data_IF_143839524171
#
_entry.id   IF_143839524171
#
_cell.length_a   1.000
_cell.length_b   1.000
_cell.length_c   1.000
_cell.angle_alpha   90.00
_cell.angle_beta   90.00
_cell.angle_gamma   90.00
#
_symmetry.space_group_name_H-M   'P 1'
#
loop_
_entity.id
_entity.type
_entity.pdbx_description
1 polymer ?
#
# COMPACT_ATOMS: atom_id res chain seq x y z
N UNK A 1 -13.15 4.74 6.35
CA UNK A 1 -11.92 4.60 5.50
C UNK A 1 -12.63 5.23 4.06
N UNK A 2 -11.69 5.55 2.95
CA UNK A 2 -12.71 6.26 1.89
C UNK A 2 -12.08 5.57 0.33
N UNK A 3 -12.78 4.61 0.02
CA UNK A 3 -12.67 3.92 -0.99
C UNK A 3 -12.56 4.69 -2.56
N UNK A 4 -12.67 6.11 -2.85
CA UNK A 4 -12.66 7.07 -3.68
C UNK A 4 -11.11 7.85 -3.29
N UNK A 5 -10.41 7.14 -2.52
CA UNK A 5 -9.62 8.30 -2.42
C UNK A 5 -8.65 8.40 -3.57
N UNK A 6 -7.97 9.43 -3.85
CA UNK A 6 -6.67 9.89 -4.98
C UNK A 6 -5.94 10.72 -4.13
N UNK A 7 -4.75 10.24 -4.22
CA UNK A 7 -3.61 10.98 -3.84
C UNK A 7 -2.51 11.07 -4.91
N UNK A 8 -1.72 12.61 -4.81
CA UNK A 8 -1.09 13.19 -6.01
C UNK A 8 0.59 13.20 -5.27
N UNK A 9 1.44 12.77 -6.10
CA UNK A 9 3.01 12.71 -5.72
C UNK A 9 3.30 13.79 -6.31
N UNK A 10 4.57 14.41 -5.87
CA UNK A 10 5.38 15.13 -6.08
C UNK A 10 6.08 15.00 -7.55
N UNK A 11 6.35 13.43 -7.98
CA UNK A 11 6.62 13.06 -9.16
C UNK A 11 5.94 13.05 -10.42
N UNK A 12 4.64 13.28 -9.94
CA UNK A 12 3.65 13.01 -11.25
C UNK A 12 2.92 12.07 -11.06
N UNK A 13 3.12 11.32 -10.33
CA UNK A 13 2.34 9.97 -10.32
C UNK A 13 1.48 10.23 -9.00
N UNK A 14 0.28 9.03 -9.02
CA UNK A 14 -0.62 9.32 -7.87
C UNK A 14 -1.51 7.67 -7.88
N UNK A 15 -1.87 7.83 -6.47
CA UNK A 15 -2.06 6.77 -5.94
C UNK A 15 -3.83 7.22 -5.68
N UNK A 16 -4.45 5.49 -5.76
CA UNK A 16 -5.48 5.30 -6.30
C UNK A 16 -6.20 4.32 -5.03
N UNK A 17 -8.01 4.44 -4.89
CA UNK A 17 -8.58 3.22 -4.18
C UNK A 17 -8.05 3.24 -2.95
N UNK A 18 -8.72 2.60 -2.30
CA UNK A 18 -8.52 1.89 -0.60
C UNK A 18 -7.36 1.39 -0.08
N UNK A 19 -6.35 0.78 -1.40
CA UNK A 19 -5.15 0.38 -0.82
C UNK A 19 -4.06 1.61 -1.08
N UNK A 20 -4.50 2.94 -1.73
CA UNK A 20 -3.34 3.58 -2.22
C UNK A 20 -2.69 3.36 -3.59
N UNK A 21 -2.88 2.44 -4.63
CA UNK A 21 -2.39 1.80 -5.23
C UNK A 21 -1.42 2.70 -6.26
N UNK A 22 -0.34 2.49 -6.00
CA UNK A 22 0.17 3.77 -7.12
C UNK A 22 0.32 3.79 -8.64
N UNK A 23 0.08 4.85 -9.56
CA UNK A 23 -0.24 5.04 -11.36
C UNK A 23 0.96 4.19 -11.88
N UNK A 24 2.37 3.57 -11.19
CA UNK A 24 3.46 3.28 -11.58
C UNK A 24 2.78 1.87 -11.77
N UNK A 25 2.02 0.83 -11.43
CA UNK A 25 1.95 -0.30 -11.51
C UNK A 25 0.59 -0.25 -12.81
N UNK A 26 0.26 1.01 -13.04
CA UNK A 26 -1.23 0.42 -14.16
C UNK A 26 -0.84 -0.19 -15.42
N UNK A 27 0.34 -0.05 -15.64
CA UNK A 27 0.39 -0.34 -17.04
C UNK A 27 0.21 -2.28 -17.08
N UNK A 28 0.93 -2.75 -16.08
CA UNK A 28 1.11 -3.67 -15.74
C UNK A 28 -0.88 -4.25 -15.23
N UNK A 29 -1.39 -3.92 -14.34
CA UNK A 29 -2.44 -4.01 -13.83
C UNK A 29 -3.71 -3.69 -15.07
N UNK A 30 -3.45 -2.88 -15.97
CA UNK A 30 -4.10 -3.14 -16.96
C UNK A 30 -3.90 -4.20 -18.39
N UNK A 31 -2.76 -5.11 -18.63
CA UNK A 31 -2.68 -5.80 -19.03
C UNK A 31 -3.47 -7.33 -18.44
N UNK A 32 -3.84 -6.91 -16.88
CA UNK A 32 -4.88 -7.81 -16.56
C UNK A 32 -6.07 -7.73 -16.47
N UNK A 33 -6.55 -6.77 -17.02
CA UNK A 33 -7.93 -6.34 -17.50
C UNK A 33 -8.37 -5.49 -16.18
N UNK A 34 -7.22 -4.94 -15.10
CA UNK A 34 -7.67 -4.27 -13.61
C UNK A 34 -7.18 -2.98 -14.26
N UNK A 35 -8.39 -2.03 -14.62
CA UNK A 35 -8.08 -0.37 -14.85
C UNK A 35 -8.59 0.35 -13.43
N UNK A 36 -7.86 1.59 -13.62
CA UNK A 36 -7.94 2.41 -12.40
C UNK A 36 -9.14 2.71 -11.90
N UNK A 37 -10.40 2.33 -12.84
CA UNK A 37 -11.56 2.38 -12.29
C UNK A 37 -12.21 1.48 -10.97
N UNK A 38 -11.66 0.41 -11.63
CA UNK A 38 -11.88 -0.89 -10.84
C UNK A 38 -11.46 -0.92 -9.35
N UNK A 39 -9.73 -0.31 -9.67
CA UNK A 39 -9.46 0.15 -8.32
C UNK A 39 -9.67 1.12 -7.35
N UNK A 40 -10.66 2.17 -7.84
CA UNK A 40 -11.69 3.21 -6.43
C UNK A 40 -12.77 2.50 -6.42
N UNK A 41 -13.39 2.06 -7.60
CA UNK A 41 -14.82 1.53 -7.44
C UNK A 41 -14.80 -0.02 -6.83
N UNK A 42 -14.01 -0.66 -6.86
CA UNK A 42 -14.33 -2.18 -6.37
C UNK A 42 -13.15 -1.85 -5.00
N UNK A 43 -13.45 -1.85 -4.08
CA UNK A 43 -12.52 -2.15 -2.87
C UNK A 43 -12.33 -3.62 -2.71
N UNK A 44 -12.37 -4.50 -2.94
CA UNK A 44 -12.16 -5.85 -2.97
C UNK A 44 -10.76 -6.16 -4.00
N UNK A 45 -11.03 -5.34 -5.08
CA UNK A 45 -10.32 -5.34 -6.40
C UNK A 45 -8.78 -4.53 -5.91
N UNK A 46 -9.30 -3.55 -5.06
CA UNK A 46 -7.85 -2.52 -4.82
C UNK A 46 -7.14 -3.63 -3.48
N UNK A 47 -8.03 -3.88 -2.69
CA UNK A 47 -7.42 -4.85 -1.31
C UNK A 47 -6.01 -6.14 -2.09
N UNK A 48 -6.74 -6.72 -2.92
CA UNK A 48 -6.23 -7.78 -3.56
C UNK A 48 -4.82 -7.56 -4.34
N UNK A 49 -5.04 -6.12 -4.93
CA UNK A 49 -4.03 -5.33 -6.01
C UNK A 49 -2.67 -5.05 -4.80
N UNK A 50 -3.38 -4.34 -3.94
CA UNK A 50 -2.81 -4.13 -2.52
C UNK A 50 -1.51 -5.44 -2.12
N UNK A 51 -2.60 -6.16 -1.62
CA UNK A 51 -2.08 -7.62 -1.02
C UNK A 51 -0.48 -8.11 -2.19
N UNK A 52 -1.26 -8.25 -3.53
CA UNK A 52 -0.06 -8.52 -4.28
C UNK A 52 0.79 -7.42 -4.40
N UNK A 53 1.09 -6.72 -4.48
CA UNK A 53 2.21 -5.65 -4.69
C UNK A 53 2.82 -6.29 -3.02
N UNK A 54 2.23 -5.74 -2.04
CA UNK A 54 2.78 -6.58 -0.72
C UNK A 54 3.52 -7.27 -0.41
N UNK A 55 3.00 -8.85 -0.81
CA UNK A 55 3.70 -9.98 -1.12
C UNK A 55 5.15 -10.17 -2.11
N UNK A 56 5.03 -9.46 -3.28
CA UNK A 56 6.32 -9.29 -4.04
C UNK A 56 7.17 -8.17 -2.84
N UNK A 57 6.72 -7.33 -1.90
CA UNK A 57 8.04 -7.09 -1.15
C UNK A 57 8.43 -7.81 0.02
N UNK A 58 7.58 -8.52 0.42
CA UNK A 58 7.64 -9.62 1.26
C UNK A 58 9.03 -10.54 1.12
N UNK A 59 8.76 -11.05 -0.42
CA UNK A 59 9.81 -11.65 -1.66
C UNK A 59 10.78 -11.36 -1.42
N UNK A 60 11.33 -9.73 -1.23
CA UNK A 60 12.22 -9.42 -1.27
C UNK A 60 13.22 -9.01 0.04
N UNK A 61 12.36 -8.56 0.99
CA UNK A 61 12.76 -8.01 2.01
C UNK A 61 12.75 -9.37 3.30
N UNK A 62 11.54 -10.63 3.36
CA UNK A 62 10.74 -11.17 4.16
C UNK A 62 9.98 -10.56 4.75
N UNK A 63 9.39 -11.31 5.40
CA UNK A 63 8.07 -11.20 6.51
C UNK A 63 8.00 -10.11 7.85
N UNK A 64 8.45 -8.63 7.38
CA UNK A 64 8.72 -7.79 8.39
C UNK A 64 8.59 -6.79 8.26
N UNK A 65 8.99 -5.40 9.16
CA UNK A 65 8.28 -4.17 8.66
C UNK A 65 9.06 -3.18 7.58
N UNK A 66 10.16 -3.78 7.12
CA UNK A 66 10.93 -3.65 6.10
C UNK A 66 9.79 -3.51 4.55
N UNK A 67 9.57 -4.67 4.25
CA UNK A 67 8.34 -5.23 3.55
C UNK A 67 7.19 -4.46 3.31
N UNK A 68 6.34 -3.82 4.69
CA UNK A 68 5.51 -3.00 4.77
C UNK A 68 6.08 -1.53 4.33
N UNK A 69 7.08 -0.81 4.70
CA UNK A 69 8.02 0.34 4.50
C UNK A 69 8.23 0.06 3.03
N UNK A 70 8.39 -0.89 2.09
CA UNK A 70 8.95 -0.63 0.91
C UNK A 70 7.67 -1.09 -0.02
N UNK A 71 6.55 -0.91 0.44
CA UNK A 71 5.18 -1.02 -0.23
C UNK A 71 5.13 0.07 -0.70
N UNK A 72 5.15 1.26 0.51
CA UNK A 72 5.48 2.96 0.11
C UNK A 72 6.52 3.47 -0.49
N UNK A 73 7.33 3.49 -0.37
CA UNK A 73 9.04 3.91 -0.74
C UNK A 73 9.37 3.57 -1.30
N UNK A 74 9.08 2.01 -2.41
CA UNK A 74 9.40 1.24 -3.11
C UNK A 74 11.13 0.22 -2.58
N UNK A 75 11.49 -0.21 -3.78
CA UNK A 75 12.89 -1.00 -3.67
C UNK A 75 14.15 -0.35 -3.58
N UNK A 76 13.91 0.61 -4.03
CA UNK A 76 15.10 1.74 -4.22
C UNK A 76 16.51 1.90 -2.71
N UNK A 77 17.54 1.38 -2.74
CA UNK A 77 18.65 1.23 -1.61
C UNK A 77 18.22 2.63 -0.73
N UNK A 78 18.04 3.70 -1.18
CA UNK A 78 18.37 5.27 -0.62
C UNK A 78 16.94 5.16 -0.05
N UNK A 79 15.80 4.38 -0.31
CA UNK A 79 14.45 4.68 0.13
C UNK A 79 14.59 4.17 1.48
N UNK A 80 15.54 3.62 2.16
CA UNK A 80 15.09 2.98 3.09
C UNK A 80 15.59 3.78 4.77
N UNK A 81 15.43 5.29 5.16
CA UNK A 81 15.05 5.73 5.60
C UNK A 81 13.09 6.03 5.41
N UNK A 82 13.10 6.43 4.36
CA UNK A 82 11.41 6.28 3.94
C UNK A 82 10.77 5.07 4.34
N UNK A 83 11.21 3.81 4.02
CA UNK A 83 10.74 2.17 4.24
C UNK A 83 10.55 2.28 6.17
N UNK A 84 10.95 3.19 6.52
CA UNK A 84 10.94 2.46 7.75
C UNK A 84 10.29 3.89 8.31
N UNK A 85 10.22 5.03 8.07
CA UNK A 85 9.70 6.42 8.85
C UNK A 85 7.81 5.42 8.18
N UNK A 86 7.68 5.48 7.56
CA UNK A 86 6.42 4.72 6.55
C UNK A 86 6.03 3.29 7.37
N UNK A 87 6.80 2.69 8.03
CA UNK A 87 6.85 1.05 8.81
C UNK A 87 6.27 1.60 10.18
N UNK A 88 6.95 2.27 11.08
CA UNK A 88 6.54 2.75 11.97
C UNK A 88 5.20 3.55 12.19
N UNK A 89 4.81 4.57 11.33
CA UNK A 89 3.69 5.10 11.26
C UNK A 89 2.44 3.66 10.97
N UNK A 90 2.52 2.82 9.89
CA UNK A 90 1.65 1.40 10.35
C UNK A 90 1.78 0.72 11.50
N UNK A 91 2.97 0.86 12.06
CA UNK A 91 3.05 -0.20 13.29
C UNK A 91 2.55 0.34 14.69
N UNK A 92 2.48 2.11 14.81
CA UNK A 92 2.05 3.04 15.71
C UNK A 92 -0.12 2.73 15.36
N UNK A 93 -0.17 2.48 14.26
CA UNK A 93 -1.50 2.58 13.82
C UNK A 93 -2.23 0.79 14.53
N UNK A 94 -1.06 0.00 14.11
CA UNK A 94 -1.79 -1.18 14.16
C UNK A 94 -1.45 -1.76 15.62
N UNK A 95 -0.69 -0.94 16.58
CA UNK A 95 -1.18 -1.14 17.97
C UNK A 95 -2.24 -0.93 18.59
N UNK A 96 -2.55 0.47 18.11
CA UNK A 96 -3.88 1.22 18.23
C UNK A 96 -4.87 0.46 18.71
N UNK A 97 -4.70 -0.25 17.07
CA UNK A 97 -5.95 -0.90 16.82
C UNK A 97 -5.92 -2.39 17.65
N UNK A 98 -4.90 -3.19 18.07
CA UNK A 98 -4.72 -3.88 18.94
C UNK A 98 -5.39 -3.72 20.20
N UNK A 99 -4.85 -2.95 20.41
CA UNK A 99 -5.31 -2.33 21.66
C UNK A 99 -6.97 -2.06 21.96
N UNK A 100 -7.74 -1.59 20.95
CA UNK A 100 -9.11 -1.24 20.58
C UNK A 100 -9.95 -2.01 20.39
N UNK A 101 -9.38 -3.28 20.07
CA UNK A 101 -9.95 -4.53 19.99
C UNK A 101 -9.91 -5.71 21.12
N UNK A 102 -8.56 -5.29 21.97
CA UNK A 102 -8.22 -6.06 23.16
C UNK A 102 -9.52 -5.37 24.24
N UNK A 103 -9.91 -4.67 24.33
CA UNK A 103 -10.39 -3.94 24.99
C UNK A 103 -12.17 -3.90 24.59
N UNK A 104 -12.73 -4.34 23.75
CA UNK A 104 -13.92 -4.80 23.31
C UNK A 104 -14.69 -3.76 22.15
N UNK A 105 -13.29 -2.76 21.38
CA UNK A 105 -14.30 -1.84 20.49
C UNK A 105 -14.30 -2.53 19.56
#
# INVERSE_FOLDING_TARGET
>A
MNPYAVGWNRDGSRDVGLMQINSAHFRELQRQGIDESRLISEPCTSIMVGASILSSMIKVYGYNWEAVGAYNAGLKKENYPQRMIYAHKVWSKYQQIKIEKANGY
#
